data_IF_893235895867
#
_entry.id   IF_893235895867
#
_cell.length_a   1.000
_cell.length_b   1.000
_cell.length_c   1.000
_cell.angle_alpha   90.00
_cell.angle_beta   90.00
_cell.angle_gamma   90.00
#
_symmetry.space_group_name_H-M   'P 1'
#
loop_
_entity.id
_entity.type
_entity.pdbx_description
1 polymer ?
#
# COMPACT_ATOMS: atom_id res chain seq x y z
N UNK A 1 -16.80 0.10 9.77
CA UNK A 1 -15.71 -1.12 9.02
C UNK A 1 -14.84 -1.41 11.05
N UNK A 2 -14.13 -0.10 11.77
CA UNK A 2 -13.23 -0.11 12.50
C UNK A 2 -13.90 0.18 13.92
N UNK A 3 -15.31 0.18 13.89
CA UNK A 3 -15.69 1.03 15.23
C UNK A 3 -15.61 -0.16 16.42
N UNK A 4 -15.19 -0.88 16.30
CA UNK A 4 -14.85 -2.19 17.54
C UNK A 4 -13.26 -2.43 17.60
N UNK A 5 -12.36 -1.35 16.76
CA UNK A 5 -10.93 -1.77 16.87
C UNK A 5 -10.47 -0.82 18.26
N UNK A 6 -9.76 -1.53 19.00
CA UNK A 6 -9.31 -0.44 19.27
C UNK A 6 -7.75 0.25 19.16
N UNK A 7 -7.58 0.38 17.77
CA UNK A 7 -6.46 1.69 17.43
C UNK A 7 -5.91 0.76 16.09
N UNK A 8 -4.90 1.18 15.48
CA UNK A 8 -3.70 0.31 14.69
C UNK A 8 -4.43 0.19 13.47
N UNK A 9 -5.80 1.00 12.86
CA UNK A 9 -5.96 1.11 11.90
C UNK A 9 -5.18 0.89 10.56
N UNK A 10 -3.69 0.80 10.60
CA UNK A 10 -2.71 1.34 9.30
C UNK A 10 -1.80 0.27 9.70
N UNK A 11 -1.32 -0.61 8.85
CA UNK A 11 0.26 -1.22 8.72
C UNK A 11 0.90 -0.42 7.98
N UNK A 12 1.85 -0.76 8.17
CA UNK A 12 3.09 -0.02 7.66
C UNK A 12 4.51 -1.29 7.27
N UNK A 13 4.54 -0.96 6.30
CA UNK A 13 5.74 -2.05 5.44
C UNK A 13 6.76 -1.48 5.14
N UNK A 14 8.36 -1.34 5.59
CA UNK A 14 8.88 -0.78 5.12
C UNK A 14 9.48 -1.65 4.05
N UNK A 15 10.04 -0.59 2.72
CA UNK A 15 10.44 -0.72 1.55
C UNK A 15 12.11 -0.27 1.09
N UNK A 16 12.83 -0.12 1.87
CA UNK A 16 14.05 0.21 1.66
C UNK A 16 14.19 1.35 1.67
N UNK A 17 15.18 2.07 0.41
CA UNK A 17 15.91 3.64 0.28
C UNK A 17 14.90 3.55 -1.40
N UNK A 18 14.66 5.45 -1.39
CA UNK A 18 14.44 5.06 -2.71
C UNK A 18 15.72 5.59 -3.82
N UNK A 19 15.60 5.43 -5.10
CA UNK A 19 16.97 5.78 -5.68
C UNK A 19 16.77 7.09 -6.18
N UNK A 20 18.08 7.62 -5.73
CA UNK A 20 18.44 8.65 -6.32
C UNK A 20 18.85 9.53 -4.67
N UNK A 21 18.07 9.88 -3.65
CA UNK A 21 18.01 10.33 -2.91
C UNK A 21 18.29 9.37 -1.58
N UNK A 22 18.59 8.10 -1.91
CA UNK A 22 18.03 7.04 -0.61
C UNK A 22 17.09 7.09 0.73
N UNK A 23 16.65 8.28 0.72
CA UNK A 23 15.13 8.28 1.59
C UNK A 23 14.52 6.93 2.02
N UNK A 24 14.55 6.68 3.23
CA UNK A 24 13.30 5.63 3.62
C UNK A 24 12.17 5.09 3.21
N UNK A 25 11.95 4.72 2.69
CA UNK A 25 10.51 4.46 2.14
C UNK A 25 9.93 3.24 2.84
N UNK A 26 8.33 3.56 3.13
CA UNK A 26 7.66 2.00 3.30
C UNK A 26 6.45 1.97 2.81
N UNK A 27 5.44 1.39 2.71
CA UNK A 27 4.27 1.21 1.92
C UNK A 27 3.18 1.59 3.09
N UNK A 28 2.00 2.06 3.09
CA UNK A 28 1.26 2.19 4.26
C UNK A 28 -0.26 1.82 3.70
N UNK A 29 -0.92 0.63 4.37
CA UNK A 29 -2.27 0.26 3.98
C UNK A 29 -2.85 0.27 5.14
N UNK A 30 -4.22 0.30 4.65
CA UNK A 30 -5.88 -0.11 5.61
C UNK A 30 -5.85 -1.17 5.96
N UNK A 31 -5.82 -1.59 7.53
CA UNK A 31 -6.30 -2.83 7.61
C UNK A 31 -7.78 -3.36 7.31
N UNK A 32 -8.13 -4.64 7.29
CA UNK A 32 -9.24 -4.99 6.45
C UNK A 32 -9.38 -4.36 5.40
N UNK A 33 -9.04 -4.07 4.62
CA UNK A 33 -9.21 -3.39 3.09
C UNK A 33 -9.52 -4.60 2.45
N UNK A 34 -11.15 -4.15 1.78
CA UNK A 34 -11.30 -5.66 0.69
C UNK A 34 -10.11 -5.85 -0.66
N UNK A 35 -10.28 -7.23 -0.77
CA UNK A 35 -9.01 -7.48 -1.65
C UNK A 35 -9.90 -6.89 -3.29
N UNK A 36 -9.38 -5.81 -3.35
CA UNK A 36 -9.57 -5.29 -5.00
C UNK A 36 -9.29 -6.15 -6.18
N UNK A 37 -9.41 -7.08 -6.95
CA UNK A 37 -8.44 -7.51 -8.38
C UNK A 37 -7.63 -6.67 -8.56
N UNK A 38 -6.51 -6.92 -8.80
CA UNK A 38 -5.44 -6.35 -9.41
C UNK A 38 -5.83 -6.06 -10.34
N UNK A 39 -5.68 -4.68 -10.79
CA UNK A 39 -6.05 -4.63 -12.40
C UNK A 39 -4.84 -4.53 -13.05
N UNK A 40 -4.04 -5.58 -13.72
CA UNK A 40 -3.25 -5.73 -13.97
C UNK A 40 -2.76 -4.28 -15.33
N UNK A 41 -2.35 -3.37 -14.72
CA UNK A 41 -2.34 -2.39 -15.92
C UNK A 41 -1.16 -2.58 -17.04
N UNK A 42 -0.65 -3.63 -17.22
CA UNK A 42 0.22 -3.99 -18.19
C UNK A 42 -0.45 -3.69 -20.06
N UNK A 43 -2.22 -3.93 -19.65
CA UNK A 43 -2.61 -3.42 -20.73
C UNK A 43 -3.06 -1.81 -21.42
N UNK A 44 -2.73 -0.94 -20.35
CA UNK A 44 -2.91 0.44 -20.75
C UNK A 44 -1.91 1.39 -21.23
N UNK A 45 -0.71 0.47 -21.74
CA UNK A 45 0.53 1.08 -22.30
C UNK A 45 1.11 0.91 -23.46
N UNK A 46 0.25 -0.14 -24.67
CA UNK A 46 -0.19 -0.78 -26.00
C UNK A 46 -1.51 0.18 -26.76
N UNK A 47 -2.09 1.38 -26.41
CA UNK A 47 -3.02 2.13 -26.55
C UNK A 47 -2.55 3.72 -27.07
#
# INVERSE_FOLDING_TARGET
>A
RYEGRPGGYIRILKCGFRSGDAAPMAYVELVDRPEVEAVDLEEAAEE
#
